data_IF_675751857528
#
_entry.id   IF_675751857528
#
_cell.length_a   1.000
_cell.length_b   1.000
_cell.length_c   1.000
_cell.angle_alpha   90.00
_cell.angle_beta   90.00
_cell.angle_gamma   90.00
#
_symmetry.space_group_name_H-M   'P 1'
#
loop_
_entity.id
_entity.type
_entity.pdbx_description
1 polymer ?
#
# COMPACT_ATOMS: atom_id res chain seq x y z
N UNK A 1 6.00 9.74 -36.93
CA UNK A 1 6.67 9.24 -35.39
C UNK A 1 6.67 8.04 -35.69
N UNK A 2 7.77 7.07 -35.63
CA UNK A 2 7.63 5.90 -34.56
C UNK A 2 8.67 6.02 -33.43
N UNK A 3 7.33 5.33 -32.30
CA UNK A 3 8.13 5.16 -31.44
C UNK A 3 9.62 5.02 -30.83
N UNK A 4 10.40 4.48 -32.00
CA UNK A 4 12.03 4.38 -31.53
C UNK A 4 12.31 6.45 -31.81
N UNK A 5 11.77 7.47 -32.45
CA UNK A 5 12.54 8.23 -32.78
C UNK A 5 11.69 9.93 -31.35
N UNK A 6 10.73 9.05 -30.49
CA UNK A 6 11.13 10.13 -29.04
C UNK A 6 12.53 10.10 -28.21
N UNK A 7 12.70 10.69 -27.46
CA UNK A 7 13.90 11.00 -26.64
C UNK A 7 13.67 9.92 -25.63
N UNK A 8 14.44 9.24 -25.22
CA UNK A 8 14.71 8.63 -23.99
C UNK A 8 14.25 8.73 -22.99
N UNK A 9 12.46 8.30 -22.43
CA UNK A 9 12.06 8.94 -21.21
C UNK A 9 12.82 8.97 -20.18
N UNK A 10 12.83 10.25 -19.63
CA UNK A 10 14.02 10.11 -18.38
C UNK A 10 12.69 9.21 -17.52
N UNK A 11 12.52 7.79 -17.04
CA UNK A 11 11.79 7.26 -16.20
C UNK A 11 11.93 7.58 -14.74
N UNK A 12 11.66 8.54 -14.23
CA UNK A 12 11.22 9.27 -13.00
C UNK A 12 10.29 8.65 -12.63
N UNK A 13 9.20 8.31 -11.51
CA UNK A 13 7.89 8.21 -11.31
C UNK A 13 7.66 9.54 -10.82
N UNK A 14 6.52 9.84 -11.02
CA UNK A 14 6.09 10.97 -10.47
C UNK A 14 6.10 11.53 -8.92
N UNK A 15 6.06 10.56 -8.71
CA UNK A 15 6.04 10.68 -6.64
C UNK A 15 7.27 9.75 -6.26
N UNK A 16 8.38 9.98 -6.97
CA UNK A 16 9.78 9.16 -6.38
C UNK A 16 10.47 9.82 -5.45
N UNK A 17 10.61 9.05 -4.16
CA UNK A 17 11.62 9.97 -2.86
C UNK A 17 10.04 10.44 -2.51
N UNK A 18 9.32 10.67 -2.53
CA UNK A 18 8.02 10.51 -1.66
C UNK A 18 7.49 9.43 -1.19
N UNK A 19 7.35 9.83 0.51
CA UNK A 19 7.12 8.87 1.42
C UNK A 19 6.39 8.73 2.12
N UNK A 20 4.58 7.80 2.17
CA UNK A 20 3.61 8.01 2.54
C UNK A 20 3.49 7.28 4.09
N UNK A 21 2.93 7.81 5.28
CA UNK A 21 2.20 6.92 6.04
C UNK A 21 0.69 6.54 6.04
N UNK A 22 0.44 5.55 5.48
CA UNK A 22 -0.94 5.29 5.33
C UNK A 22 -1.80 4.50 6.77
N UNK A 23 -2.29 5.79 7.41
CA UNK A 23 -3.34 4.80 8.24
C UNK A 23 -4.88 4.21 8.07
N UNK A 24 -5.10 4.53 6.46
CA UNK A 24 -6.18 4.34 5.95
C UNK A 24 -6.74 2.83 5.74
N UNK A 25 -7.91 2.63 6.25
CA UNK A 25 -8.68 1.72 6.25
C UNK A 25 -9.67 1.11 4.85
N UNK A 26 -10.05 0.04 4.55
CA UNK A 26 -11.51 0.09 3.67
C UNK A 26 -11.13 -0.06 2.66
N UNK A 27 -12.16 1.10 1.86
CA UNK A 27 -11.22 1.30 0.14
C UNK A 27 -11.09 2.76 -0.13
N UNK A 28 -11.83 4.05 0.30
CA UNK A 28 -11.59 4.88 -0.27
C UNK A 28 -9.96 5.82 -0.18
N UNK A 29 -9.83 5.18 1.44
CA UNK A 29 -8.03 5.44 1.50
C UNK A 29 -7.12 4.85 0.91
N UNK A 30 -7.13 3.37 1.03
CA UNK A 30 -6.35 2.63 0.61
C UNK A 30 -6.46 2.79 -1.21
N UNK A 31 -7.69 2.81 -1.89
CA UNK A 31 -7.42 3.49 -3.09
C UNK A 31 -6.38 4.23 -3.35
N UNK A 32 -6.79 5.47 -2.39
CA UNK A 32 -6.06 6.71 -2.80
C UNK A 32 -4.30 6.26 -2.71
N UNK A 33 -4.04 6.34 -1.53
CA UNK A 33 -2.75 5.82 -1.42
C UNK A 33 -2.10 5.23 -2.27
N UNK A 34 -2.83 3.67 -2.63
CA UNK A 34 -2.17 3.18 -3.77
C UNK A 34 -2.56 3.60 -5.11
N UNK A 35 -2.77 4.79 -5.46
CA UNK A 35 -2.33 5.99 -6.80
C UNK A 35 -1.06 6.36 -5.90
N UNK A 36 -0.58 6.59 -5.61
CA UNK A 36 0.68 7.70 -4.54
C UNK A 36 1.45 6.50 -5.21
N UNK A 37 1.40 5.17 -4.86
CA UNK A 37 2.25 3.64 -4.80
C UNK A 37 2.62 3.41 -6.13
N UNK A 38 1.56 3.30 -7.07
CA UNK A 38 1.52 2.83 -8.22
C UNK A 38 2.34 4.42 -9.11
N UNK A 39 2.51 5.27 -8.33
CA UNK A 39 3.35 6.86 -8.78
C UNK A 39 4.24 6.42 -8.74
N UNK A 40 5.07 6.11 -7.95
CA UNK A 40 6.25 5.17 -7.57
C UNK A 40 6.56 5.97 -6.04
N UNK A 41 5.35 6.29 -5.37
CA UNK A 41 5.87 6.90 -3.60
C UNK A 41 6.20 5.45 -2.83
N UNK A 42 6.92 5.95 -2.33
CA UNK A 42 7.04 4.60 -0.86
C UNK A 42 6.16 4.84 0.14
N UNK A 43 4.71 3.67 -0.04
CA UNK A 43 3.79 3.92 1.07
C UNK A 43 3.78 2.61 1.73
N UNK A 44 3.91 3.40 3.09
CA UNK A 44 3.85 1.96 4.08
C UNK A 44 2.65 1.93 4.74
N UNK A 45 1.72 1.38 4.94
CA UNK A 45 0.85 1.18 5.51
C UNK A 45 1.04 0.10 7.19
N UNK A 46 0.29 1.30 8.20
CA UNK A 46 0.33 1.03 9.13
C UNK A 46 -1.32 0.21 9.47
N UNK A 47 -0.75 -1.03 10.68
CA UNK A 47 -2.15 -1.51 11.07
C UNK A 47 -1.50 -2.14 12.08
N UNK A 48 -2.57 -2.17 13.43
CA UNK A 48 -1.93 -2.96 14.90
C UNK A 48 -2.29 -4.38 13.80
N UNK A 49 -1.26 -5.19 14.53
CA UNK A 49 -1.38 -6.89 14.90
C UNK A 49 -3.02 -7.93 15.79
N UNK A 50 -2.99 -6.61 16.95
CA UNK A 50 -4.70 -7.12 17.29
C UNK A 50 -5.68 -6.49 16.75
N UNK A 51 -5.66 -5.57 15.22
CA UNK A 51 -6.86 -5.13 14.52
C UNK A 51 -6.50 -4.41 13.07
N UNK A 52 -6.13 -5.62 12.44
CA UNK A 52 -6.12 -4.96 10.89
C UNK A 52 -7.02 -5.22 10.12
N UNK A 53 -6.90 -4.41 8.76
CA UNK A 53 -7.83 -3.77 8.43
C UNK A 53 -8.51 -5.12 7.41
N UNK A 54 -10.38 -4.77 7.87
CA UNK A 54 -10.92 -5.80 7.52
C UNK A 54 -10.92 -6.34 6.52
N UNK A 55 -10.88 -5.47 5.39
CA UNK A 55 -10.63 -6.30 3.87
C UNK A 55 -9.64 -6.97 3.31
N UNK A 56 -8.55 -7.84 5.03
CA UNK A 56 -7.71 -8.86 4.56
C UNK A 56 -8.54 -10.44 4.91
N UNK A 57 -9.74 -10.23 5.40
CA UNK A 57 -10.56 -11.17 5.79
C UNK A 57 -11.51 -11.29 4.63
N UNK A 58 -12.06 -10.35 3.64
CA UNK A 58 -12.70 -10.55 2.60
C UNK A 58 -12.90 -11.58 1.50
N UNK A 59 -13.50 -12.58 1.56
CA UNK A 59 -13.23 -13.46 0.07
C UNK A 59 -13.05 -12.76 -1.28
N UNK A 60 -12.55 -13.33 -2.23
CA UNK A 60 -12.08 -14.26 -2.13
C UNK A 60 -10.63 -14.70 -1.20
N UNK A 61 -10.65 -15.33 -0.56
CA UNK A 61 -9.66 -15.77 0.64
C UNK A 61 -8.52 -16.72 -0.16
N UNK A 62 -7.32 -17.09 0.04
CA UNK A 62 -6.56 -17.77 -0.37
C UNK A 62 -5.32 -18.11 0.58
N UNK A 63 -5.19 -19.64 0.54
CA UNK A 63 -3.99 -20.08 2.01
C UNK A 63 -4.21 -19.50 2.77
N UNK A 64 -3.44 -20.07 3.55
CA UNK A 64 -3.29 -19.52 5.19
C UNK A 64 -1.90 -19.08 6.01
N UNK A 65 -1.31 -18.88 4.84
CA UNK A 65 0.42 -18.58 5.57
C UNK A 65 0.89 -17.42 5.29
N UNK A 66 0.21 -16.01 5.11
CA UNK A 66 -0.11 -14.69 4.97
C UNK A 66 -0.99 -13.93 5.39
N UNK A 67 -1.35 -12.78 6.08
CA UNK A 67 -2.63 -11.80 5.76
C UNK A 67 -2.64 -11.46 4.88
N UNK A 68 -1.95 -11.62 4.04
CA UNK A 68 -2.53 -10.90 2.40
C UNK A 68 -2.91 -11.96 1.33
N UNK A 69 -3.69 -12.78 2.15
CA UNK A 69 -5.06 -13.75 1.52
C UNK A 69 -6.48 -12.97 0.43
N UNK A 70 -6.54 -12.06 1.19
CA UNK A 70 -8.28 -11.76 0.45
C UNK A 70 -7.25 -11.33 -1.21
N UNK A 71 -8.25 -11.14 -1.83
CA UNK A 71 -8.16 -10.52 -3.40
C UNK A 71 -8.64 -9.16 -3.76
N UNK A 72 -9.30 -8.52 -2.49
CA UNK A 72 -9.80 -6.74 -2.23
C UNK A 72 -8.98 -6.39 -1.58
N UNK A 73 -8.32 -7.08 -0.70
CA UNK A 73 -7.12 -6.23 -0.04
C UNK A 73 -5.72 -6.48 -0.44
N UNK A 74 -5.31 -7.14 -1.59
CA UNK A 74 -4.49 -7.11 -2.64
C UNK A 74 -4.39 -6.29 -3.61
N UNK A 75 -5.72 -5.99 -4.06
CA UNK A 75 -5.88 -4.74 -5.04
C UNK A 75 -5.75 -3.60 -4.77
N UNK A 76 -6.39 -3.44 -3.20
CA UNK A 76 -6.31 -2.10 -2.40
C UNK A 76 -5.21 -1.85 -2.18
N UNK A 77 -4.08 -2.77 -1.93
CA UNK A 77 -3.07 -2.39 -0.93
C UNK A 77 -1.78 -2.93 -1.59
N UNK A 78 -1.59 -3.12 -3.01
CA UNK A 78 -0.77 -3.22 -3.68
C UNK A 78 0.10 -2.22 -4.01
N UNK A 79 1.64 -1.98 -4.24
CA UNK A 79 3.08 -1.17 -4.08
C UNK A 79 3.31 -0.27 -2.12
N UNK A 80 2.29 -1.29 -1.29
CA UNK A 80 2.71 -0.76 -0.23
C UNK A 80 3.45 -1.75 0.66
N UNK A 81 4.28 -1.27 1.62
CA UNK A 81 4.89 -1.73 2.29
C UNK A 81 4.23 -1.53 3.72
N UNK A 82 4.13 -3.29 4.75
CA UNK A 82 2.98 -2.78 6.05
C UNK A 82 4.24 -3.01 7.34
N UNK A 83 3.85 -2.55 7.84
CA UNK A 83 4.24 -2.52 9.16
C UNK A 83 3.04 -2.70 10.18
N UNK A 84 3.48 -3.77 10.99
CA UNK A 84 2.46 -3.70 12.68
C UNK A 84 2.79 -2.41 13.60
N UNK A 85 1.80 -1.78 13.76
CA UNK A 85 2.29 -0.99 15.29
C UNK A 85 0.51 -0.10 15.55
N UNK A 86 1.02 -0.35 16.84
CA UNK A 86 0.25 0.11 18.03
C UNK A 86 0.71 1.15 18.30
N UNK A 87 -0.37 2.49 17.82
CA UNK A 87 0.17 3.62 18.07
C UNK A 87 -0.41 4.13 19.48
N UNK A 88 -1.34 3.23 19.66
CA UNK A 88 -2.13 3.88 21.32
C UNK A 88 -0.74 3.87 22.23
N UNK A 89 -0.04 2.47 22.23
CA UNK A 89 1.33 1.94 23.58
C UNK A 89 2.06 3.07 23.36
N UNK A 90 2.75 3.32 24.36
CA UNK A 90 3.90 4.44 24.78
C UNK A 90 4.90 4.28 23.72
N UNK A 91 5.64 3.13 23.34
CA UNK A 91 6.58 3.25 22.46
C UNK A 91 6.38 3.06 21.03
N UNK A 92 4.98 2.81 20.88
CA UNK A 92 4.61 3.09 19.71
C UNK A 92 4.12 4.74 19.25
N UNK A 93 3.98 5.32 20.29
CA UNK A 93 3.86 6.78 19.94
C UNK A 93 5.52 7.59 19.76
N UNK A 94 6.24 6.98 20.48
CA UNK A 94 7.74 7.32 19.66
C UNK A 94 8.19 7.18 18.69
#
# INVERSE_FOLDING_TARGET
VKPTDLPPLNRQNALEGVRVIDFTWIVAGPQCTRILGDFGAEVIKIESESNMDYTRGISPVMGTDSPNKSGLFNTLNRNKRSLTLNVMHPRGME
#
